data_IF_678104991867
#
_entry.id   IF_678104991867
#
_cell.length_a   1.000
_cell.length_b   1.000
_cell.length_c   1.000
_cell.angle_alpha   90.00
_cell.angle_beta   90.00
_cell.angle_gamma   90.00
#
_symmetry.space_group_name_H-M   'P 1'
#
loop_
_entity.id
_entity.type
_entity.pdbx_description
1 polymer ?
#
# COMPACT_ATOMS: atom_id res chain seq x y z
N UNK A 1 -32.13 44.40 -86.90
CA UNK A 1 -33.87 44.12 -86.86
C UNK A 1 -33.29 43.27 -85.86
N UNK A 2 -34.12 43.60 -84.56
CA UNK A 2 -34.69 42.77 -83.81
C UNK A 2 -34.48 41.51 -83.20
N UNK A 3 -33.50 41.68 -82.06
CA UNK A 3 -33.52 40.28 -81.13
C UNK A 3 -34.04 40.68 -79.61
N UNK A 4 -35.25 40.59 -79.55
CA UNK A 4 -35.88 40.41 -77.91
C UNK A 4 -36.63 39.09 -77.64
N UNK A 5 -37.19 38.25 -76.46
CA UNK A 5 -37.18 38.99 -75.01
C UNK A 5 -36.26 37.89 -74.00
N UNK A 6 -36.39 38.00 -73.47
CA UNK A 6 -36.54 37.97 -72.04
C UNK A 6 -36.69 36.18 -71.39
N UNK A 7 -36.02 35.68 -70.36
CA UNK A 7 -36.93 35.75 -69.07
C UNK A 7 -35.91 34.71 -68.27
N UNK A 8 -35.75 34.67 -66.60
CA UNK A 8 -35.94 34.06 -65.34
C UNK A 8 -35.34 33.37 -65.42
N UNK A 9 -34.19 33.44 -64.18
CA UNK A 9 -33.88 32.88 -62.76
C UNK A 9 -34.29 31.31 -62.54
N UNK A 10 -32.95 30.51 -61.87
CA UNK A 10 -33.11 29.10 -61.12
C UNK A 10 -31.40 29.68 -59.73
N UNK A 11 -32.11 29.01 -58.94
CA UNK A 11 -31.62 29.41 -57.62
C UNK A 11 -30.15 28.24 -57.50
N UNK A 12 -28.94 28.84 -56.92
CA UNK A 12 -28.38 27.78 -56.40
C UNK A 12 -27.92 27.95 -54.94
N UNK A 13 -28.82 26.56 -54.04
CA UNK A 13 -28.86 25.83 -52.61
C UNK A 13 -26.94 25.85 -52.33
N UNK A 14 -26.47 26.40 -51.58
CA UNK A 14 -25.46 26.52 -50.96
C UNK A 14 -25.49 25.90 -49.46
N UNK A 15 -24.89 24.15 -49.52
CA UNK A 15 -25.09 23.57 -48.60
C UNK A 15 -23.73 23.89 -47.53
N UNK A 16 -24.19 24.60 -46.35
CA UNK A 16 -23.41 24.78 -45.34
C UNK A 16 -23.31 23.35 -44.43
N UNK A 17 -22.21 22.44 -44.59
CA UNK A 17 -21.42 21.73 -43.52
C UNK A 17 -20.63 21.70 -42.39
N UNK A 18 -21.92 21.95 -41.22
CA UNK A 18 -21.88 21.83 -40.22
C UNK A 18 -20.50 20.52 -39.76
N UNK A 19 -19.35 21.25 -39.25
CA UNK A 19 -17.74 20.22 -39.19
C UNK A 19 -18.69 20.66 -37.46
N UNK A 20 -19.32 19.14 -37.31
CA UNK A 20 -18.96 19.74 -35.36
C UNK A 20 -17.56 18.92 -34.96
N UNK A 21 -16.34 19.53 -34.74
CA UNK A 21 -15.19 19.01 -34.07
C UNK A 21 -16.16 18.63 -33.07
N UNK A 22 -15.83 17.02 -32.83
CA UNK A 22 -15.58 16.49 -31.57
C UNK A 22 -14.58 16.49 -30.69
N UNK A 23 -13.83 17.21 -29.81
CA UNK A 23 -13.12 17.45 -29.22
C UNK A 23 -12.97 16.55 -27.97
N UNK A 24 -12.39 15.27 -28.66
CA UNK A 24 -11.75 14.16 -28.00
C UNK A 24 -11.05 15.25 -26.82
N UNK A 25 -11.40 15.27 -25.45
CA UNK A 25 -10.76 15.45 -24.45
C UNK A 25 -10.19 14.24 -24.08
N UNK A 26 -9.22 13.81 -24.46
CA UNK A 26 -8.07 12.48 -23.89
C UNK A 26 -7.79 13.21 -22.42
N UNK A 27 -8.50 12.98 -21.50
CA UNK A 27 -8.07 12.94 -20.14
C UNK A 27 -6.91 12.20 -20.25
N UNK A 28 -5.54 12.14 -20.06
CA UNK A 28 -4.79 11.28 -19.84
C UNK A 28 -4.29 11.85 -18.28
N UNK A 29 -4.98 10.80 -17.26
CA UNK A 29 -4.45 11.23 -16.13
C UNK A 29 -2.96 10.54 -16.29
N UNK A 30 -2.35 11.61 -15.44
CA UNK A 30 -1.40 11.30 -15.47
C UNK A 30 -0.91 10.22 -13.66
N UNK A 31 -0.21 9.32 -14.34
CA UNK A 31 -0.20 7.93 -14.15
C UNK A 31 0.26 7.97 -12.20
N UNK A 32 0.34 9.29 -11.62
CA UNK A 32 0.50 9.55 -10.59
C UNK A 32 -0.77 9.80 -9.86
N UNK A 33 -1.77 9.43 -10.24
CA UNK A 33 -3.38 9.40 -9.39
C UNK A 33 -3.85 8.31 -9.50
N UNK A 34 -2.95 7.01 -9.28
CA UNK A 34 -2.98 5.60 -9.30
C UNK A 34 -2.82 5.30 -7.96
N UNK A 35 -1.93 5.85 -6.81
CA UNK A 35 -1.27 5.61 -5.62
C UNK A 35 -1.85 6.39 -4.96
N UNK A 36 -2.63 6.33 -3.78
CA UNK A 36 -3.51 7.20 -2.78
C UNK A 36 -2.04 7.53 -2.01
N UNK A 37 -2.42 8.58 -1.05
CA UNK A 37 -1.65 9.20 0.21
C UNK A 37 -1.02 7.96 0.97
N UNK A 38 0.03 7.50 1.61
CA UNK A 38 0.15 6.65 2.94
C UNK A 38 -0.47 7.76 4.02
N UNK A 39 -1.61 6.66 4.73
CA UNK A 39 -2.80 6.83 6.35
C UNK A 39 -2.01 6.21 6.90
N UNK A 40 -1.30 7.02 8.03
CA UNK A 40 -0.86 6.36 9.70
C UNK A 40 -2.40 6.52 10.09
N UNK A 41 -3.01 5.66 10.98
CA UNK A 41 -3.62 5.33 11.94
C UNK A 41 -3.42 5.13 13.26
N UNK A 42 -3.57 6.15 14.44
CA UNK A 42 -2.65 6.11 15.56
C UNK A 42 -1.59 6.64 15.72
N UNK A 43 -0.98 6.28 16.74
CA UNK A 43 0.64 6.76 17.04
C UNK A 43 1.23 5.56 17.68
N UNK A 44 2.48 5.02 17.50
CA UNK A 44 3.41 4.30 18.11
C UNK A 44 3.82 4.97 19.39
N UNK A 45 3.96 6.14 19.94
CA UNK A 45 4.50 6.85 20.65
C UNK A 45 2.85 6.78 21.81
N UNK A 46 1.98 6.37 21.71
CA UNK A 46 0.74 6.69 22.22
C UNK A 46 0.12 5.29 23.09
N UNK A 47 0.62 4.01 22.44
CA UNK A 47 0.88 2.58 22.62
C UNK A 47 1.74 2.73 23.57
N UNK A 48 2.94 2.92 23.22
CA UNK A 48 4.19 2.44 23.53
C UNK A 48 4.27 3.51 24.95
N UNK A 49 3.86 5.27 25.34
CA UNK A 49 3.80 5.71 26.47
C UNK A 49 3.29 5.82 27.02
N UNK A 50 1.65 6.15 26.55
CA UNK A 50 0.48 6.44 26.60
C UNK A 50 -0.44 5.68 27.37
N UNK A 51 0.19 4.20 27.27
CA UNK A 51 -0.99 2.78 27.32
C UNK A 51 -1.96 2.70 26.36
N UNK A 52 -2.11 3.32 25.30
CA UNK A 52 -3.27 2.91 24.14
C UNK A 52 -3.32 1.98 23.52
N UNK A 53 -3.48 0.82 24.30
CA UNK A 53 -3.34 -0.60 24.00
C UNK A 53 -4.02 -1.47 22.38
N UNK A 54 -5.68 -1.02 23.23
CA UNK A 54 -6.98 -1.42 22.72
C UNK A 54 -6.46 -0.72 21.47
N UNK A 55 -7.16 -1.35 19.99
CA UNK A 55 -7.55 -0.88 18.94
C UNK A 55 -8.62 -0.06 18.22
N UNK A 56 -7.47 1.08 17.78
CA UNK A 56 -8.39 2.25 16.95
C UNK A 56 -9.39 1.81 15.67
N UNK A 57 -8.48 1.05 15.11
CA UNK A 57 -9.10 0.63 13.63
C UNK A 57 -9.24 -0.49 13.54
N UNK A 58 -10.18 -1.27 12.96
CA UNK A 58 -10.01 -2.44 12.68
C UNK A 58 -10.06 -2.96 10.81
N UNK A 59 -9.59 -3.50 10.57
CA UNK A 59 -8.72 -3.83 9.17
C UNK A 59 -10.04 -4.19 8.33
N UNK A 60 -10.78 -4.96 8.60
CA UNK A 60 -12.35 -4.62 7.69
C UNK A 60 -12.70 -3.51 7.31
N UNK A 61 -12.88 -3.07 7.95
CA UNK A 61 -12.98 -1.16 7.49
C UNK A 61 -11.71 -0.53 6.26
N UNK A 62 -10.55 -1.29 6.68
CA UNK A 62 -10.03 -0.88 5.17
C UNK A 62 -9.37 -1.81 3.96
N UNK A 63 -9.88 -2.83 4.46
CA UNK A 63 -10.18 -4.35 3.38
C UNK A 63 -10.74 -4.20 1.81
N UNK A 64 -10.07 -3.14 1.37
CA UNK A 64 -9.98 -3.01 -0.38
C UNK A 64 -9.11 -4.14 -1.18
N UNK A 65 -9.72 -4.37 -2.69
CA UNK A 65 -8.40 -4.68 -3.64
C UNK A 65 -7.39 -3.68 -3.33
N UNK A 66 -6.09 -3.73 -3.56
CA UNK A 66 -4.74 -2.38 -4.07
C UNK A 66 -4.82 -2.12 -2.34
N UNK A 67 -5.36 -2.43 -1.37
CA UNK A 67 -4.92 -2.19 0.48
C UNK A 67 -3.92 -2.72 0.61
N UNK A 68 -2.59 -2.04 0.97
CA UNK A 68 -1.46 -2.73 1.70
C UNK A 68 -1.29 -1.83 3.17
N UNK A 69 -0.85 -2.81 3.94
CA UNK A 69 -0.86 -1.85 5.69
C UNK A 69 -0.10 -3.06 6.46
N UNK A 70 0.33 -2.28 7.59
CA UNK A 70 1.03 -3.14 8.37
C UNK A 70 0.74 -2.39 9.84
N UNK A 71 0.85 -3.39 10.90
CA UNK A 71 0.71 -2.81 12.31
C UNK A 71 0.51 -3.67 13.41
N UNK A 72 0.78 -3.42 14.57
CA UNK A 72 0.39 -4.37 15.61
C UNK A 72 -0.77 -4.91 15.68
N UNK A 73 -0.95 -5.93 16.28
CA UNK A 73 -2.30 -6.76 16.78
C UNK A 73 -2.54 -5.59 18.28
N UNK A 74 -3.82 -5.50 18.22
CA UNK A 74 -4.05 -4.88 19.85
C UNK A 74 -3.45 -5.36 20.92
N UNK A 75 -3.32 -4.77 22.24
CA UNK A 75 -2.10 -4.87 23.09
C UNK A 75 -0.77 -6.05 22.85
N UNK A 76 -0.74 -5.45 21.66
CA UNK A 76 1.27 -5.89 20.97
C UNK A 76 0.62 -7.30 21.33
N UNK A 77 0.00 -8.32 20.42
CA UNK A 77 -0.52 -9.92 21.09
C UNK A 77 -0.04 -10.50 19.51
N UNK A 78 0.81 -10.11 18.43
CA UNK A 78 0.89 -10.37 17.23
C UNK A 78 0.40 -8.65 16.16
N UNK A 79 1.39 -9.71 15.12
CA UNK A 79 1.47 -8.86 14.37
C UNK A 79 0.34 -8.72 12.84
N UNK A 80 -0.17 -7.61 12.54
CA UNK A 80 -0.83 -7.35 11.14
C UNK A 80 -0.26 -6.91 9.95
N UNK A 81 -0.75 -7.89 8.68
CA UNK A 81 -0.36 -7.49 7.50
C UNK A 81 -1.90 -7.26 6.92
N UNK A 82 -1.97 -6.55 6.16
CA UNK A 82 -2.87 -5.82 4.80
C UNK A 82 -1.93 -6.49 3.81
N UNK A 83 -2.87 -7.36 2.98
CA UNK A 83 -2.15 -7.66 1.51
C UNK A 83 -3.78 -7.76 0.61
N UNK A 84 -3.32 -6.90 -0.27
CA UNK A 84 -4.23 -6.69 -1.82
C UNK A 84 -5.64 -6.35 -0.89
N UNK A 85 -5.94 -5.96 0.33
CA UNK A 85 -7.26 -6.23 1.10
C UNK A 85 -7.04 -7.38 1.36
N UNK A 86 -6.49 -8.43 1.74
CA UNK A 86 -6.77 -9.31 2.45
C UNK A 86 -5.94 -9.22 4.28
N UNK A 87 -6.78 -9.62 5.00
CA UNK A 87 -6.05 -9.20 6.62
C UNK A 87 -5.75 -10.16 6.86
N UNK A 88 -4.61 -10.28 7.24
CA UNK A 88 -3.88 -11.35 7.73
C UNK A 88 -3.59 -11.19 9.32
N UNK A 89 -3.37 -11.80 10.58
CA UNK A 89 -2.77 -12.18 11.99
C UNK A 89 -1.75 -12.89 11.81
N UNK A 90 -0.32 -12.62 12.61
CA UNK A 90 0.20 -13.33 12.86
C UNK A 90 0.52 -13.42 14.56
N UNK A 91 0.36 -14.63 15.22
CA UNK A 91 0.27 -14.77 16.36
C UNK A 91 1.55 -16.07 17.03
N UNK A 92 1.42 -15.50 18.59
CA UNK A 92 2.76 -16.81 18.94
C UNK A 92 2.14 -18.13 19.10
N UNK A 93 2.31 -19.20 18.80
CA UNK A 93 2.08 -20.66 19.59
C UNK A 93 3.35 -21.20 20.07
N UNK A 94 3.05 -21.17 21.44
CA UNK A 94 4.35 -21.03 22.24
C UNK A 94 5.53 -20.21 22.21
N UNK A 95 7.08 -21.00 22.23
CA UNK A 95 8.00 -20.05 21.97
C UNK A 95 8.86 -20.10 20.82
N UNK A 96 8.05 -20.94 19.79
CA UNK A 96 8.77 -21.77 18.62
C UNK A 96 7.96 -21.75 17.43
N UNK A 97 6.89 -21.48 17.58
CA UNK A 97 5.47 -21.28 16.65
C UNK A 97 4.88 -19.97 16.34
N UNK A 98 4.49 -20.05 15.40
CA UNK A 98 3.66 -18.85 14.99
C UNK A 98 2.65 -19.50 13.86
N UNK A 99 1.18 -18.88 14.31
CA UNK A 99 -0.03 -19.57 13.58
C UNK A 99 -0.10 -17.50 12.85
N UNK A 100 -0.66 -18.02 11.34
CA UNK A 100 -1.29 -17.11 10.31
C UNK A 100 -2.28 -17.41 10.06
N UNK A 101 -3.47 -16.26 10.24
CA UNK A 101 -5.14 -16.32 10.53
C UNK A 101 -5.41 -15.42 9.17
N UNK A 102 -6.50 -15.81 8.31
CA UNK A 102 -7.15 -14.35 7.59
C UNK A 102 -7.73 -13.89 8.76
N UNK A 103 -8.09 -12.87 9.49
CA UNK A 103 -9.23 -12.27 10.27
C UNK A 103 -9.35 -10.59 10.13
N UNK A 104 -10.45 -10.52 9.41
CA UNK A 104 -10.73 -8.83 9.14
C UNK A 104 -10.86 -8.13 9.93
N UNK A 105 -11.54 -8.85 11.03
CA UNK A 105 -12.17 -8.48 12.19
C UNK A 105 -11.07 -7.58 13.06
N UNK A 106 -10.09 -8.36 12.81
CA UNK A 106 -8.76 -7.68 13.72
C UNK A 106 -8.43 -5.83 13.74
N UNK A 107 -8.25 -5.91 15.10
CA UNK A 107 -7.94 -4.45 15.53
C UNK A 107 -6.48 -3.89 15.79
N UNK A 108 -5.62 -2.93 15.01
CA UNK A 108 -4.76 -2.15 15.68
C UNK A 108 -4.97 -1.45 16.20
N UNK A 109 -4.09 -0.94 17.47
CA UNK A 109 -3.80 0.35 18.61
C UNK A 109 -3.16 1.80 17.35
N UNK A 110 -2.15 1.33 16.07
CA UNK A 110 -1.39 1.77 15.28
C UNK A 110 -1.27 1.47 14.38
N UNK A 111 -1.40 2.06 13.03
CA UNK A 111 -1.62 0.74 11.67
C UNK A 111 -1.16 2.06 10.74
N UNK A 112 -0.28 1.51 9.75
CA UNK A 112 -0.03 2.41 8.49
C UNK A 112 -0.74 1.62 6.96
N UNK A 113 -1.06 2.05 6.31
CA UNK A 113 -1.81 1.45 5.23
C UNK A 113 -1.58 2.93 3.84
N UNK A 114 -1.38 2.31 2.28
CA UNK A 114 -1.52 2.73 1.28
C UNK A 114 -2.48 2.07 0.35
N UNK A 115 -3.70 2.63 -0.43
CA UNK A 115 -3.91 2.64 -1.61
C UNK A 115 -2.94 2.54 -2.75
N UNK A 116 -2.42 1.11 -3.41
CA UNK A 116 -1.73 0.85 -4.39
C UNK A 116 -2.32 0.50 -5.62
N UNK A 117 -2.68 0.71 -6.32
CA UNK A 117 -3.10 0.99 -7.76
C UNK A 117 -2.92 -0.09 -8.92
N UNK A 118 -0.88 1.09 -9.09
CA UNK A 118 -0.41 0.13 -9.64
C UNK A 118 1.23 -0.04 -8.96
N UNK A 119 1.70 -1.10 -9.35
CA UNK A 119 3.62 -1.52 -8.92
C UNK A 119 4.09 -0.95 -10.43
N UNK A 120 5.14 -0.24 -9.77
CA UNK A 120 5.97 0.14 -10.45
C UNK A 120 7.43 -1.06 -9.89
N UNK A 121 7.30 -1.87 -10.93
CA UNK A 121 8.66 -3.17 -11.01
C UNK A 121 10.05 -2.44 -11.01
N UNK A 122 11.15 -2.68 -10.19
CA UNK A 122 12.29 -1.95 -10.02
C UNK A 122 13.38 -3.51 -9.91
N UNK A 123 14.16 -3.91 -10.93
CA UNK A 123 14.74 -5.10 -10.83
C UNK A 123 15.87 -4.86 -9.50
N UNK A 124 16.24 -5.05 -8.72
CA UNK A 124 17.32 -5.27 -7.25
C UNK A 124 19.00 -5.44 -8.01
N UNK A 125 19.64 -5.18 -7.92
CA UNK A 125 20.52 -4.67 -8.22
C UNK A 125 21.28 -6.39 -7.39
N UNK A 126 22.46 -6.92 -8.39
CA UNK A 126 23.23 -7.65 -7.63
C UNK A 126 23.86 -7.82 -6.34
N UNK A 127 24.46 -6.60 -6.10
CA UNK A 127 25.26 -5.91 -4.44
C UNK A 127 24.11 -6.20 -3.67
N UNK A 128 22.61 -6.06 -3.96
CA UNK A 128 22.02 -6.26 -2.75
C UNK A 128 21.65 -7.44 -2.30
N UNK A 129 21.89 -7.57 -1.50
CA UNK A 129 21.86 -9.21 -1.44
C UNK A 129 21.26 -9.38 0.29
N UNK A 130 21.43 -8.34 1.12
CA UNK A 130 20.95 -8.37 2.87
C UNK A 130 20.59 -7.08 2.96
N UNK A 131 19.97 -6.69 4.71
CA UNK A 131 18.78 -5.80 4.90
C UNK A 131 20.03 -4.63 4.79
N UNK A 132 21.56 -4.41 4.91
CA UNK A 132 22.50 -3.24 5.02
C UNK A 132 22.31 -2.83 3.86
N UNK A 133 22.94 -3.80 2.71
CA UNK A 133 22.59 -3.33 1.44
C UNK A 133 21.61 -3.07 0.54
N UNK A 134 20.16 -3.44 1.06
CA UNK A 134 19.00 -3.13 0.64
C UNK A 134 18.46 -1.77 1.20
N UNK A 135 18.70 -1.49 2.32
CA UNK A 135 18.61 0.30 3.33
C UNK A 135 19.19 0.84 2.49
N UNK A 136 20.64 0.91 1.86
CA UNK A 136 21.80 1.83 1.71
C UNK A 136 21.18 2.47 -0.27
N UNK A 137 20.56 0.84 -0.68
CA UNK A 137 20.00 1.06 -1.89
C UNK A 137 18.83 1.40 -2.22
N UNK A 138 17.90 1.50 -1.13
CA UNK A 138 16.75 1.85 -0.80
C UNK A 138 16.45 3.68 -0.89
N UNK A 139 17.88 3.98 0.32
CA UNK A 139 17.99 5.39 0.99
C UNK A 139 18.51 6.04 -0.35
N UNK A 140 19.46 5.88 -1.43
CA UNK A 140 20.09 6.51 -2.24
C UNK A 140 19.21 6.29 -3.24
N UNK A 141 18.25 5.72 -3.93
CA UNK A 141 17.46 5.50 -4.71
C UNK A 141 16.61 6.29 -4.97
N UNK A 142 15.98 6.63 -3.73
CA UNK A 142 14.70 7.25 -3.18
C UNK A 142 15.59 8.13 -2.55
N UNK A 143 16.14 8.99 -2.32
CA UNK A 143 16.42 9.84 -1.22
C UNK A 143 15.63 11.54 -1.79
N UNK A 144 15.21 11.43 -2.86
CA UNK A 144 14.55 12.89 -3.65
C UNK A 144 13.29 12.60 -3.44
N UNK A 145 12.52 11.40 -2.55
CA UNK A 145 11.34 11.10 -2.59
C UNK A 145 11.13 12.14 -0.98
N UNK A 146 10.25 13.20 -0.62
CA UNK A 146 9.55 13.84 -0.23
C UNK A 146 8.20 13.18 0.97
N UNK A 147 7.58 11.80 0.42
CA UNK A 147 6.81 11.67 0.83
C UNK A 147 6.62 10.07 0.96
N UNK A 148 6.29 9.46 1.96
CA UNK A 148 6.39 8.33 2.24
C UNK A 148 5.68 7.36 1.12
N UNK A 149 5.73 6.13 0.82
CA UNK A 149 5.66 5.23 -0.11
C UNK A 149 5.36 3.81 0.44
N UNK A 150 4.23 3.07 0.03
CA UNK A 150 4.49 1.44 0.15
C UNK A 150 5.96 1.03 -1.01
N UNK A 151 6.67 -0.23 -0.78
CA UNK A 151 7.44 -1.04 -1.38
C UNK A 151 7.25 -2.15 -1.10
N UNK A 152 7.34 -3.44 -2.04
CA UNK A 152 7.35 -4.66 -1.88
C UNK A 152 8.37 -5.38 -2.06
N UNK A 153 9.57 -6.48 -1.83
CA UNK A 153 10.03 -7.42 -2.19
C UNK A 153 9.68 -8.17 -2.47
N UNK A 154 9.50 -8.90 -4.10
CA UNK A 154 9.14 -10.12 -4.42
C UNK A 154 10.30 -10.98 -5.21
N UNK A 155 10.51 -12.30 -4.57
CA UNK A 155 11.59 -13.33 -4.90
C UNK A 155 11.86 -14.44 -4.30
N UNK A 156 13.04 -14.70 -4.59
CA UNK A 156 13.19 -16.08 -3.72
C UNK A 156 14.11 -15.54 -2.30
N UNK A 157 13.99 -15.63 -1.46
CA UNK A 157 14.99 -15.48 -0.17
C UNK A 157 15.36 -16.64 0.12
N UNK A 158 16.88 -16.36 0.50
CA UNK A 158 17.54 -17.52 1.07
C UNK A 158 16.99 -18.17 2.51
N UNK A 159 16.82 -16.69 3.05
CA UNK A 159 17.32 -16.71 4.66
C UNK A 159 15.91 -15.48 5.06
N UNK A 160 15.24 -15.81 6.00
CA UNK A 160 14.19 -14.41 6.37
C UNK A 160 13.75 -14.57 8.04
N UNK A 161 14.47 -13.70 8.89
CA UNK A 161 14.39 -13.46 10.22
C UNK A 161 13.01 -12.79 10.07
N UNK A 162 12.00 -13.00 10.90
CA UNK A 162 10.85 -12.31 11.17
C UNK A 162 10.65 -12.35 12.58
N UNK A 163 10.15 -11.62 13.68
CA UNK A 163 9.47 -11.25 14.78
C UNK A 163 7.60 -11.04 15.24
N UNK A 164 7.24 -11.59 16.34
CA UNK A 164 6.32 -11.08 16.42
C UNK A 164 6.60 -10.38 18.15
N UNK A 165 5.56 -9.44 18.60
CA UNK A 165 5.56 -9.23 19.79
C UNK A 165 4.23 -10.03 20.74
N UNK A 166 4.57 -10.48 21.75
CA UNK A 166 3.43 -11.40 22.09
C UNK A 166 3.43 -10.68 23.92
N UNK A 167 3.36 -9.44 24.17
CA UNK A 167 3.01 -9.09 25.67
C UNK A 167 1.77 -9.65 26.76
N UNK A 168 2.32 -10.42 27.65
CA UNK A 168 1.30 -10.98 28.63
C UNK A 168 0.60 -10.38 28.87
N UNK A 169 -0.96 -10.79 29.48
CA UNK A 169 -1.96 -10.03 29.39
C UNK A 169 -1.65 -9.16 30.96
N UNK A 170 -2.31 -7.78 31.05
CA UNK A 170 -1.62 -7.27 32.72
C UNK A 170 -0.54 -6.52 32.51
N UNK A 171 0.56 -7.26 31.30
CA UNK A 171 1.84 -6.28 31.38
C UNK A 171 1.56 -5.00 31.25
N UNK A 172 2.27 -3.64 32.31
CA UNK A 172 2.56 -2.61 31.90
C UNK A 172 3.75 -2.12 31.14
N UNK A 173 3.55 -1.40 29.81
CA UNK A 173 4.43 -0.90 29.10
C UNK A 173 4.56 0.79 29.28
N UNK A 174 5.94 0.85 29.03
CA UNK A 174 6.17 2.24 29.46
C UNK A 174 7.46 2.64 28.32
N UNK A 175 7.65 2.10 27.46
CA UNK A 175 8.58 2.31 26.15
C UNK A 175 8.86 1.02 25.13
N UNK A 176 8.89 1.17 24.17
CA UNK A 176 9.78 0.31 23.28
C UNK A 176 9.92 -0.84 23.19
N UNK A 177 11.28 -0.72 24.33
CA UNK A 177 11.44 -1.88 24.92
C UNK A 177 11.48 -2.70 26.37
N UNK A 178 10.27 -2.40 26.54
CA UNK A 178 9.29 -2.93 27.31
C UNK A 178 8.28 -4.04 26.74
N UNK A 179 7.99 -3.29 25.68
CA UNK A 179 6.78 -4.39 24.31
C UNK A 179 8.12 -5.24 23.43
N UNK A 180 9.16 -4.64 23.39
CA UNK A 180 10.64 -6.20 22.74
C UNK A 180 11.20 -6.70 23.58
N UNK A 181 11.06 -6.93 24.88
CA UNK A 181 11.18 -8.16 25.79
C UNK A 181 10.25 -9.17 25.20
N UNK A 182 9.21 -8.96 25.02
CA UNK A 182 8.41 -9.72 24.56
C UNK A 182 8.21 -10.33 23.11
N UNK A 183 9.60 -9.87 22.30
CA UNK A 183 9.84 -10.52 20.97
C UNK A 183 9.78 -11.72 20.88
N UNK A 184 9.20 -12.20 19.86
CA UNK A 184 9.15 -14.12 19.80
C UNK A 184 10.15 -13.93 18.47
N UNK A 185 11.22 -14.90 17.82
CA UNK A 185 12.19 -14.73 16.69
C UNK A 185 11.92 -15.96 15.66
N UNK A 186 11.58 -15.37 14.62
CA UNK A 186 11.06 -16.78 13.81
C UNK A 186 12.19 -16.86 12.71
N UNK A 187 12.65 -17.73 12.35
CA UNK A 187 14.06 -18.40 11.30
C UNK A 187 13.42 -18.83 10.23
N UNK A 188 13.43 -18.44 8.72
CA UNK A 188 12.54 -19.27 7.52
C UNK A 188 14.41 -19.44 6.66
N UNK A 189 14.22 -20.43 6.56
CA UNK A 189 15.92 -21.03 5.59
C UNK A 189 15.27 -21.50 4.95
N UNK A 190 15.38 -21.38 3.48
CA UNK A 190 15.04 -22.09 2.14
C UNK A 190 15.38 -23.63 2.13
N UNK A 191 14.62 -24.32 1.95
CA UNK A 191 14.86 -25.97 2.20
C UNK A 191 15.68 -26.38 0.95
N UNK A 192 17.00 -26.62 1.49
CA UNK A 192 17.87 -27.20 0.58
C UNK A 192 16.81 -28.23 -0.25
N UNK A 193 16.63 -28.30 -1.55
CA UNK A 193 16.17 -29.66 -2.30
C UNK A 193 17.02 -30.74 -2.48
#
# INVERSE_FOLDING_TARGET
>A
PGNTPECRTWAVMVRCPLVVAMLLFLAVTPAWTQNHPVVPTGAMRNTMFNGQLAGLVQLDSLASPGTYGIGPLEYLRGELLLWDGHAFVATAVGDSAMMVEELPESRAPFFVHQHVGRWTEVELPDQVHDHATLDAYLTERFADLEVPFAFRLAGRFDDVATHLVDVPPGTSIAGPEDAHRWNKHFHHEKKKR
#
